data_IF_252633107866
#
_entry.id   IF_252633107866
#
_cell.length_a   1.000
_cell.length_b   1.000
_cell.length_c   1.000
_cell.angle_alpha   90.00
_cell.angle_beta   90.00
_cell.angle_gamma   90.00
#
_symmetry.space_group_name_H-M   'P 1'
#
loop_
_entity.id
_entity.type
_entity.pdbx_description
1 polymer ?
#
# COMPACT_ATOMS: atom_id res chain seq x y z
N UNK A 1 5.91 -30.31 -1.89
CA UNK A 1 6.76 -30.80 -3.83
C UNK A 1 6.46 -29.72 -4.63
N UNK A 2 7.21 -28.98 -5.20
CA UNK A 2 7.13 -27.88 -6.55
C UNK A 2 6.80 -28.86 -7.73
N UNK A 3 5.38 -29.29 -7.77
CA UNK A 3 4.83 -29.87 -9.06
C UNK A 3 4.67 -28.63 -10.36
N UNK A 4 5.28 -28.57 -11.21
CA UNK A 4 5.64 -27.33 -12.14
C UNK A 4 6.44 -26.80 -12.01
N UNK A 5 7.91 -27.24 -12.48
CA UNK A 5 8.78 -26.51 -13.35
C UNK A 5 8.10 -26.61 -14.82
N UNK A 6 7.22 -25.59 -15.49
CA UNK A 6 6.28 -26.02 -16.58
C UNK A 6 7.21 -25.94 -17.88
N UNK A 7 6.60 -27.49 -18.94
CA UNK A 7 6.89 -27.78 -20.16
C UNK A 7 7.29 -26.60 -21.09
N UNK A 8 8.38 -25.36 -20.68
CA UNK A 8 8.25 -24.22 -21.86
C UNK A 8 9.39 -24.76 -22.00
N UNK A 9 9.69 -24.60 -23.50
CA UNK A 9 11.05 -24.44 -24.22
C UNK A 9 11.94 -23.51 -23.93
N UNK A 10 13.07 -23.94 -23.70
CA UNK A 10 14.58 -22.95 -23.08
C UNK A 10 14.51 -22.90 -22.17
N UNK A 11 15.36 -23.16 -21.48
CA UNK A 11 15.75 -23.12 -19.99
C UNK A 11 15.61 -22.20 -18.99
N UNK A 12 15.28 -21.08 -19.64
CA UNK A 12 15.26 -19.69 -18.68
C UNK A 12 14.03 -20.31 -17.70
N UNK A 13 14.63 -19.91 -16.00
CA UNK A 13 14.01 -19.89 -15.00
C UNK A 13 13.21 -18.51 -14.59
N UNK A 14 11.90 -19.01 -14.11
CA UNK A 14 10.81 -17.82 -14.00
C UNK A 14 11.22 -17.13 -13.17
N UNK A 15 10.86 -15.70 -13.47
CA UNK A 15 11.70 -14.69 -13.13
C UNK A 15 10.79 -14.67 -11.61
N UNK A 16 12.10 -13.91 -10.84
CA UNK A 16 11.06 -13.68 -9.10
C UNK A 16 10.28 -12.68 -9.16
N UNK A 17 9.26 -12.00 -8.71
CA UNK A 17 8.33 -11.09 -8.39
C UNK A 17 8.01 -10.42 -6.66
N UNK A 18 9.00 -9.47 -6.34
CA UNK A 18 8.93 -9.07 -5.17
C UNK A 18 8.02 -7.60 -5.02
N UNK A 19 6.89 -7.64 -4.34
CA UNK A 19 6.13 -6.20 -4.19
C UNK A 19 6.58 -6.34 -2.86
N UNK A 20 7.58 -4.91 -2.61
CA UNK A 20 8.41 -4.53 -1.05
C UNK A 20 7.51 -3.16 -0.99
N UNK A 21 6.41 -3.78 0.35
CA UNK A 21 5.63 -2.80 0.75
C UNK A 21 5.88 -2.46 2.46
N UNK A 22 6.00 -1.58 2.94
CA UNK A 22 6.03 -0.85 4.17
C UNK A 22 5.29 -2.11 5.49
N UNK A 23 4.38 -2.43 5.17
CA UNK A 23 3.56 -3.51 5.97
C UNK A 23 4.01 -4.81 6.11
N UNK A 24 3.61 -5.08 4.14
CA UNK A 24 3.96 -6.93 3.95
C UNK A 24 4.83 -6.71 2.78
N UNK A 25 5.23 -7.68 2.48
CA UNK A 25 5.92 -8.01 1.37
C UNK A 25 5.16 -9.38 0.56
N UNK A 26 5.14 -8.98 -0.54
CA UNK A 26 4.13 -10.15 -1.47
C UNK A 26 5.17 -10.95 -2.43
N UNK A 27 5.70 -11.99 -2.34
CA UNK A 27 6.53 -12.60 -3.66
C UNK A 27 5.91 -14.21 -3.99
N UNK A 28 6.47 -13.99 -5.56
CA UNK A 28 6.26 -15.11 -6.25
C UNK A 28 6.94 -15.33 -7.09
N UNK A 29 6.41 -15.77 -8.48
CA UNK A 29 7.17 -15.66 -9.96
C UNK A 29 5.85 -14.82 -10.79
N UNK A 30 6.71 -14.55 -11.57
CA UNK A 30 6.17 -14.12 -13.36
C UNK A 30 5.25 -15.25 -13.60
N UNK A 31 4.14 -14.89 -14.42
CA UNK A 31 3.17 -15.62 -14.79
C UNK A 31 2.26 -16.37 -13.65
N UNK A 32 2.09 -16.01 -12.68
CA UNK A 32 1.37 -16.50 -11.87
C UNK A 32 0.17 -15.99 -11.23
N UNK A 33 -1.08 -16.26 -10.99
CA UNK A 33 -2.44 -15.30 -10.16
C UNK A 33 -2.67 -14.32 -9.12
N UNK A 34 -1.20 -14.95 -8.74
CA UNK A 34 -1.01 -14.43 -7.10
C UNK A 34 0.22 -14.81 -6.68
N UNK A 35 0.68 -14.10 -5.48
CA UNK A 35 1.63 -14.17 -4.77
C UNK A 35 1.24 -15.63 -3.67
N UNK A 36 2.59 -15.78 -3.71
CA UNK A 36 3.06 -17.28 -3.15
C UNK A 36 2.84 -17.41 -1.93
N UNK A 37 3.64 -16.20 -0.96
CA UNK A 37 3.54 -16.05 0.28
C UNK A 37 2.93 -13.92 0.01
N UNK A 38 2.50 -13.71 1.74
CA UNK A 38 2.39 -12.26 1.87
C UNK A 38 2.84 -12.36 3.30
N UNK A 39 4.13 -11.85 3.63
CA UNK A 39 4.60 -11.92 4.64
C UNK A 39 4.55 -10.25 5.41
N UNK A 40 4.97 -10.06 6.47
CA UNK A 40 5.22 -8.80 7.20
C UNK A 40 6.55 -8.68 7.14
N UNK A 41 7.13 -7.46 6.57
CA UNK A 41 8.28 -6.80 6.21
C UNK A 41 9.15 -6.20 7.47
N UNK A 42 9.00 -7.20 8.47
CA UNK A 42 10.06 -7.21 9.32
C UNK A 42 11.27 -8.17 9.38
N UNK A 43 11.91 -8.42 10.09
CA UNK A 43 12.46 -9.62 11.24
C UNK A 43 12.58 -9.28 12.32
N UNK A 44 13.01 -10.38 12.89
CA UNK A 44 13.47 -10.46 14.64
C UNK A 44 14.61 -10.81 14.70
N UNK A 45 15.14 -10.22 15.78
CA UNK A 45 16.99 -10.37 15.90
C UNK A 45 16.75 -10.45 17.62
N UNK A 46 17.64 -11.94 17.88
CA UNK A 46 18.10 -11.84 19.26
C UNK A 46 18.87 -10.59 19.82
N UNK A 47 17.91 -10.07 20.96
CA UNK A 47 18.61 -9.02 21.78
C UNK A 47 17.75 -7.97 21.55
N UNK A 48 16.95 -7.72 20.45
CA UNK A 48 15.89 -6.90 20.42
C UNK A 48 14.49 -7.34 21.13
N UNK A 49 13.14 -6.48 21.74
CA UNK A 49 11.98 -6.48 22.14
C UNK A 49 11.54 -6.71 21.01
N UNK A 50 11.37 -5.77 20.02
CA UNK A 50 10.33 -5.80 18.90
C UNK A 50 10.98 -5.79 17.55
N UNK A 51 10.41 -6.73 16.68
CA UNK A 51 10.70 -7.00 15.26
C UNK A 51 10.96 -5.70 14.98
N UNK A 52 12.09 -5.74 13.90
CA UNK A 52 12.77 -4.63 12.85
C UNK A 52 12.16 -4.51 11.78
N UNK A 53 11.43 -3.56 11.24
CA UNK A 53 11.11 -2.83 9.62
C UNK A 53 12.00 -3.28 9.19
N UNK A 54 11.83 -3.81 7.30
CA UNK A 54 13.03 -3.79 6.44
C UNK A 54 12.98 -2.44 5.94
N UNK A 55 11.64 -2.03 5.38
CA UNK A 55 11.18 -0.99 4.59
C UNK A 55 11.41 0.20 5.62
N UNK A 56 12.31 0.91 5.65
CA UNK A 56 12.94 2.14 6.27
C UNK A 56 13.80 3.04 5.55
N UNK A 57 13.25 3.97 6.00
CA UNK A 57 14.17 5.27 4.91
C UNK A 57 15.26 5.87 5.89
N UNK A 58 15.00 6.27 7.35
CA UNK A 58 15.96 6.94 8.22
C UNK A 58 16.74 6.35 8.95
N UNK A 59 17.58 5.21 8.21
CA UNK A 59 18.71 4.62 9.19
C UNK A 59 19.93 4.45 7.94
N UNK A 60 20.86 4.46 8.81
CA UNK A 60 22.57 4.19 7.91
C UNK A 60 22.35 3.28 7.16
N UNK A 61 22.93 3.01 6.22
CA UNK A 61 23.03 2.43 4.60
C UNK A 61 23.52 0.83 5.46
N UNK A 62 24.40 0.73 6.17
CA UNK A 62 25.04 -0.69 6.47
C UNK A 62 23.58 -1.23 7.26
N UNK A 63 23.18 -0.29 8.52
CA UNK A 63 21.93 -1.08 8.96
C UNK A 63 20.79 -1.92 7.75
N UNK A 64 20.53 -0.74 7.31
CA UNK A 64 19.31 -1.31 6.29
C UNK A 64 20.35 -2.08 5.05
N UNK A 65 21.43 -2.24 5.02
CA UNK A 65 21.93 -3.42 3.96
C UNK A 65 21.63 -4.61 4.84
N UNK A 66 22.13 -5.04 6.03
CA UNK A 66 22.14 -5.95 6.68
C UNK A 66 20.60 -6.73 7.34
N UNK A 67 19.75 -5.30 7.22
CA UNK A 67 18.35 -5.47 7.09
C UNK A 67 17.66 -6.63 5.99
N UNK A 68 17.73 -6.04 5.02
CA UNK A 68 17.51 -5.89 3.37
C UNK A 68 18.37 -7.62 3.13
N UNK A 69 19.65 -7.68 3.64
CA UNK A 69 20.21 -8.87 3.34
C UNK A 69 18.97 -10.06 4.07
N UNK A 70 18.65 -10.02 5.06
CA UNK A 70 18.27 -10.84 6.42
C UNK A 70 17.27 -11.24 5.37
N UNK A 71 16.35 -9.92 5.30
CA UNK A 71 14.88 -10.40 4.63
C UNK A 71 14.94 -10.96 3.97
N UNK A 72 15.49 -10.76 2.78
CA UNK A 72 15.09 -11.51 1.34
C UNK A 72 15.74 -12.88 1.46
N UNK A 73 16.61 -13.22 1.96
CA UNK A 73 17.09 -14.20 2.23
C UNK A 73 16.22 -15.44 2.91
N UNK A 74 15.12 -14.64 3.79
CA UNK A 74 13.62 -15.22 4.05
C UNK A 74 13.14 -15.37 2.91
N UNK A 75 13.11 -14.29 2.20
CA UNK A 75 12.11 -14.61 1.08
C UNK A 75 12.19 -15.93 0.36
N UNK A 76 13.95 -15.94 -0.48
CA UNK A 76 14.53 -17.03 -1.55
C UNK A 76 14.73 -18.35 -0.98
N UNK A 77 15.05 -18.19 0.76
CA UNK A 77 15.13 -19.53 1.10
C UNK A 77 14.27 -20.02 2.46
N UNK A 78 13.30 -19.18 2.85
CA UNK A 78 12.34 -19.95 3.07
C UNK A 78 10.49 -19.93 2.88
N UNK A 79 10.46 -19.22 1.61
CA UNK A 79 9.69 -19.15 1.03
C UNK A 79 9.09 -19.30 -0.34
N UNK A 80 10.14 -18.95 -1.19
CA UNK A 80 10.56 -19.79 -2.56
C UNK A 80 11.18 -20.67 -3.07
N UNK A 81 12.00 -20.82 -2.16
CA UNK A 81 13.16 -22.41 -2.18
C UNK A 81 13.41 -22.12 -3.70
N UNK A 82 14.00 -21.27 -4.18
CA UNK A 82 15.17 -21.32 -5.25
C UNK A 82 15.88 -20.46 -5.02
N UNK A 83 17.34 -20.89 -5.95
CA UNK A 83 18.12 -20.54 -6.51
C UNK A 83 18.32 -18.54 -6.51
N UNK A 84 19.01 -17.98 -6.20
CA UNK A 84 18.69 -16.33 -6.81
C UNK A 84 19.24 -15.89 -7.76
N UNK A 85 20.71 -16.78 -7.88
CA UNK A 85 21.60 -16.55 -9.00
C UNK A 85 21.26 -17.23 -10.49
N UNK A 86 19.90 -17.68 -10.37
CA UNK A 86 19.73 -18.42 -11.81
C UNK A 86 18.45 -17.45 -11.90
N UNK A 87 17.93 -16.77 -11.67
CA UNK A 87 16.23 -15.60 -11.43
C UNK A 87 16.65 -14.43 -11.70
N UNK A 88 15.95 -13.52 -12.69
CA UNK A 88 15.75 -11.94 -12.72
C UNK A 88 14.62 -11.91 -11.88
N UNK A 89 15.04 -10.48 -11.40
CA UNK A 89 14.16 -10.18 -10.29
C UNK A 89 13.47 -8.79 -10.75
N UNK A 90 12.31 -8.64 -10.31
CA UNK A 90 11.23 -7.50 -10.40
C UNK A 90 10.81 -7.26 -8.94
N UNK A 91 11.50 -6.23 -8.98
CA UNK A 91 11.16 -5.48 -7.13
C UNK A 91 10.12 -4.38 -7.84
N UNK A 92 8.97 -4.48 -7.03
CA UNK A 92 7.93 -3.48 -7.22
C UNK A 92 8.05 -2.47 -5.93
N UNK A 93 8.04 -1.52 -6.24
CA UNK A 93 8.02 -0.08 -4.86
C UNK A 93 6.84 0.76 -5.20
N UNK A 94 6.61 1.42 -4.03
CA UNK A 94 5.73 2.24 -4.23
C UNK A 94 6.53 3.62 -4.76
N UNK A 95 6.24 3.87 -5.41
CA UNK A 95 6.38 5.51 -6.31
C UNK A 95 8.05 5.43 -6.58
N UNK A 96 8.37 5.27 -7.44
CA UNK A 96 9.68 5.56 -7.73
C UNK A 96 10.28 6.68 -8.52
N UNK A 97 9.47 7.78 -8.76
CA UNK A 97 9.12 9.00 -9.65
C UNK A 97 8.02 10.18 -8.67
N UNK A 98 8.08 10.89 -7.74
CA UNK A 98 9.53 11.35 -8.05
C UNK A 98 10.42 10.73 -6.60
N UNK A 99 11.81 11.24 -6.72
CA UNK A 99 12.57 9.75 -5.80
C UNK A 99 12.38 10.60 -3.95
N UNK A 100 11.19 11.16 -3.70
CA UNK A 100 11.13 11.82 -2.27
C UNK A 100 9.99 10.93 -1.40
N UNK A 101 9.66 9.73 -2.71
CA UNK A 101 8.88 8.64 -1.52
C UNK A 101 9.68 7.37 -1.72
N UNK A 102 10.53 7.23 -2.45
CA UNK A 102 11.45 5.60 -2.25
C UNK A 102 13.05 6.76 -2.51
N UNK A 103 13.70 6.99 -1.41
CA UNK A 103 15.27 7.67 -1.47
C UNK A 103 16.03 6.79 -2.04
N UNK A 104 16.87 6.97 -2.69
CA UNK A 104 18.21 6.56 -3.84
C UNK A 104 19.14 5.43 -2.85
N UNK A 105 18.97 6.08 -1.61
CA UNK A 105 19.53 5.01 -0.25
C UNK A 105 19.32 4.05 -0.48
N UNK A 106 18.24 3.85 -0.41
CA UNK A 106 17.08 2.79 -0.17
C UNK A 106 17.20 1.84 -1.49
N UNK A 107 17.18 2.47 -2.62
CA UNK A 107 17.46 1.82 -4.17
C UNK A 107 18.45 0.93 -4.20
N UNK A 108 19.41 1.73 -3.66
CA UNK A 108 20.85 1.66 -4.03
C UNK A 108 21.37 0.56 -3.53
N UNK A 109 20.88 0.63 -2.11
CA UNK A 109 21.18 -0.50 -0.80
C UNK A 109 20.44 -1.62 -1.20
N UNK A 110 19.15 -1.57 -1.50
CA UNK A 110 18.49 -3.10 -2.12
C UNK A 110 19.32 -3.43 -3.16
N UNK A 111 19.50 -3.03 -4.23
CA UNK A 111 20.01 -3.00 -5.69
C UNK A 111 21.16 -4.10 -5.15
N UNK A 112 22.57 -3.11 -4.46
CA UNK A 112 23.76 -3.75 -3.80
C UNK A 112 23.80 -4.94 -3.29
N UNK A 113 22.29 -5.35 -2.24
CA UNK A 113 22.09 -6.80 -1.46
C UNK A 113 21.83 -7.65 -2.45
N UNK A 114 20.97 -7.09 -3.73
CA UNK A 114 20.48 -8.18 -4.55
C UNK A 114 21.96 -8.52 -6.00
N UNK A 115 22.41 -7.66 -6.38
CA UNK A 115 23.50 -7.96 -6.96
C UNK A 115 24.84 -8.55 -6.27
N UNK A 116 25.57 -7.86 -5.33
CA UNK A 116 26.66 -8.44 -4.59
C UNK A 116 26.48 -9.67 -3.79
N UNK A 117 25.16 -9.64 -3.16
CA UNK A 117 25.32 -10.78 -2.67
C UNK A 117 24.34 -12.19 -2.85
N UNK A 118 23.41 -11.60 -3.22
CA UNK A 118 22.85 -12.99 -3.85
C UNK A 118 22.90 -13.29 -5.46
N UNK A 119 23.94 -11.99 -5.67
CA UNK A 119 24.17 -12.53 -7.23
C UNK A 119 23.43 -12.65 -8.39
N UNK A 120 21.87 -11.90 -8.42
CA UNK A 120 21.15 -11.90 -9.29
C UNK A 120 21.24 -11.93 -10.24
N UNK A 121 20.89 -12.07 -11.67
CA UNK A 121 21.17 -11.92 -13.32
C UNK A 121 21.28 -10.39 -13.11
N UNK A 122 19.44 -10.19 -13.14
CA UNK A 122 19.12 -8.76 -13.48
C UNK A 122 17.91 -8.43 -12.84
N UNK A 123 18.03 -7.07 -12.24
CA UNK A 123 17.25 -6.32 -11.32
C UNK A 123 16.42 -5.19 -12.23
N UNK A 124 15.00 -5.10 -12.08
CA UNK A 124 13.95 -4.36 -12.81
C UNK A 124 13.18 -4.14 -11.29
N UNK A 125 13.34 -1.99 -11.28
CA UNK A 125 12.70 -1.82 -10.05
C UNK A 125 11.62 -1.24 -10.53
N UNK A 126 10.12 -1.66 -10.46
CA UNK A 126 9.20 -1.20 -10.79
C UNK A 126 8.05 -0.34 -9.97
N UNK A 127 7.61 0.83 -10.46
CA UNK A 127 6.65 1.35 -9.51
C UNK A 127 5.20 0.57 -9.82
N UNK A 128 4.36 0.27 -8.14
CA UNK A 128 3.39 -0.01 -8.31
C UNK A 128 2.32 0.44 -8.71
N UNK A 129 2.10 2.07 -9.19
CA UNK A 129 1.36 2.36 -10.21
C UNK A 129 0.95 2.08 -11.19
N UNK A 130 1.93 1.78 -11.94
CA UNK A 130 2.30 1.25 -13.33
C UNK A 130 2.11 -0.33 -13.50
N UNK A 131 2.36 -0.96 -12.98
CA UNK A 131 2.02 -1.99 -12.41
C UNK A 131 0.58 -2.57 -11.93
N UNK A 132 0.16 -1.63 -11.54
CA UNK A 132 -1.63 -1.54 -11.26
C UNK A 132 -1.96 -1.77 -12.53
N UNK A 133 -1.88 -0.66 -13.28
CA UNK A 133 -2.58 -0.08 -15.10
C UNK A 133 -2.20 -1.67 -16.05
N UNK A 134 -1.21 -2.22 -15.88
CA UNK A 134 -0.78 -3.13 -17.14
C UNK A 134 -2.18 -4.54 -16.14
N UNK A 135 -2.35 -4.64 -15.36
CA UNK A 135 -3.52 -6.03 -15.05
C UNK A 135 -4.99 -4.98 -15.59
N UNK A 136 -5.20 -4.07 -16.28
CA UNK A 136 -6.26 -3.41 -16.39
C UNK A 136 -6.08 -3.16 -18.32
N UNK A 137 -5.03 -3.35 -18.56
CA UNK A 137 -4.97 -2.89 -20.03
C UNK A 137 -5.30 -1.98 -20.59
N UNK A 138 -5.20 -0.63 -19.21
CA UNK A 138 -5.34 0.62 -19.62
C UNK A 138 -3.91 1.56 -19.83
N UNK A 139 -3.88 2.73 -20.08
CA UNK A 139 -2.70 3.73 -20.18
C UNK A 139 -3.16 5.10 -19.94
N UNK A 140 -4.36 5.45 -19.82
CA UNK A 140 -4.55 6.80 -19.08
C UNK A 140 -5.68 6.38 -17.80
N UNK A 141 -5.25 6.74 -16.24
CA UNK A 141 -5.90 6.41 -15.57
C UNK A 141 -5.12 7.67 -14.42
N UNK A 142 -6.18 7.91 -13.25
CA UNK A 142 -5.76 8.01 -11.93
C UNK A 142 -5.60 7.16 -10.85
N UNK A 143 -4.23 6.92 -10.85
CA UNK A 143 -4.09 5.69 -9.57
C UNK A 143 -4.16 6.22 -8.45
N UNK A 144 -4.95 6.01 -7.40
CA UNK A 144 -4.58 6.19 -5.54
C UNK A 144 -3.77 4.72 -5.05
N UNK A 145 -2.93 4.68 -4.44
CA UNK A 145 -2.28 4.09 -3.81
C UNK A 145 -2.55 3.98 -2.03
N UNK A 146 -3.68 3.48 -1.41
CA UNK A 146 -3.91 3.16 0.12
C UNK A 146 -2.60 2.44 0.43
N UNK A 147 -1.24 2.92 1.01
CA UNK A 147 -0.40 2.00 1.24
C UNK A 147 -0.88 2.38 2.98
N UNK A 148 0.33 1.48 3.45
CA UNK A 148 0.53 1.69 5.16
C UNK A 148 0.96 3.22 5.56
N UNK A 149 1.59 3.76 5.48
CA UNK A 149 2.40 4.70 5.79
C UNK A 149 1.48 6.32 4.96
N UNK A 150 1.29 5.52 3.69
CA UNK A 150 0.21 7.33 2.83
C UNK A 150 -0.53 6.99 1.81
N UNK A 151 -1.34 7.57 1.56
CA UNK A 151 -2.02 8.05 0.01
C UNK A 151 -0.90 8.59 -0.56
N UNK A 152 -1.38 8.09 -2.12
CA UNK A 152 -0.34 8.68 -2.75
C UNK A 152 -1.49 8.41 -4.24
N UNK A 153 -1.69 9.74 -4.62
CA UNK A 153 -2.35 9.67 -5.90
C UNK A 153 -0.84 10.39 -6.72
N UNK A 154 -1.30 9.25 -8.51
CA UNK A 154 -0.38 9.70 -9.44
C UNK A 154 -1.15 9.43 -10.77
N UNK A 155 -1.55 10.37 -11.53
CA UNK A 155 -2.47 10.33 -12.66
C UNK A 155 -1.28 10.00 -13.60
N UNK A 156 -1.70 9.21 -14.75
CA UNK A 156 -0.82 9.25 -15.82
C UNK A 156 -2.23 8.95 -17.00
N UNK A 157 -1.18 9.40 -18.18
CA UNK A 157 -2.29 9.79 -19.65
C UNK A 157 -1.26 9.26 -20.73
N UNK A 158 -1.40 8.57 -21.47
CA UNK A 158 -1.29 8.21 -22.53
C UNK A 158 0.09 6.88 -22.08
N UNK A 159 0.02 6.55 -20.96
CA UNK A 159 1.49 5.59 -20.84
C UNK A 159 2.07 6.80 -20.26
N UNK A 160 2.03 7.82 -19.30
CA UNK A 160 2.58 9.12 -19.13
C UNK A 160 2.59 9.47 -17.90
N UNK A 161 3.00 8.96 -16.95
CA UNK A 161 3.01 9.90 -15.77
C UNK A 161 2.85 11.36 -15.63
N UNK A 162 1.87 12.04 -15.19
CA UNK A 162 1.82 13.61 -15.03
C UNK A 162 1.97 13.78 -13.57
N UNK A 163 3.83 13.85 -13.96
CA UNK A 163 4.53 14.01 -12.53
C UNK A 163 4.26 15.60 -11.85
N UNK A 164 3.44 16.47 -12.66
CA UNK A 164 3.49 17.67 -11.87
C UNK A 164 2.14 18.20 -10.94
N UNK A 165 1.96 16.91 -11.06
CA UNK A 165 0.40 16.30 -10.34
C UNK A 165 -0.04 15.20 -9.82
N UNK A 166 1.20 14.81 -9.11
CA UNK A 166 0.78 13.96 -8.10
C UNK A 166 0.90 14.72 -6.88
N UNK A 167 0.39 13.62 -5.65
CA UNK A 167 0.04 13.80 -4.18
C UNK A 167 0.59 13.06 -3.36
N UNK A 168 0.71 13.40 -2.22
CA UNK A 168 0.51 12.36 -0.76
C UNK A 168 0.22 12.28 0.47
N UNK A 169 -0.56 12.05 1.12
CA UNK A 169 -0.83 12.59 2.31
C UNK A 169 -0.51 11.46 3.50
N UNK A 170 0.19 11.37 4.88
CA UNK A 170 0.02 10.38 5.55
C UNK A 170 -0.90 9.65 5.98
N UNK A 171 -1.89 9.58 5.38
CA UNK A 171 -3.33 8.60 5.82
C UNK A 171 -3.37 7.00 5.24
N UNK A 172 -2.94 6.70 5.64
CA UNK A 172 -2.61 5.04 5.54
C UNK A 172 -3.16 4.41 6.96
N UNK A 173 -2.66 3.00 6.95
CA UNK A 173 -2.92 1.61 7.69
C UNK A 173 -1.97 2.26 8.63
N UNK A 174 -0.62 3.14 8.87
CA UNK A 174 -0.09 3.69 10.31
C UNK A 174 -1.18 4.63 10.78
N UNK A 175 -1.95 5.39 10.71
CA UNK A 175 -2.62 6.51 10.82
C UNK A 175 -3.59 5.84 11.76
N UNK A 176 -4.58 4.44 11.15
CA UNK A 176 -5.87 3.73 11.12
C UNK A 176 -5.01 3.17 12.42
N UNK A 177 -3.83 2.77 12.77
CA UNK A 177 -3.00 1.82 13.81
C UNK A 177 -3.00 3.03 14.98
N UNK A 178 -2.45 4.17 14.99
CA UNK A 178 -2.36 5.43 16.02
C UNK A 178 -3.64 5.55 16.15
N UNK A 179 -4.75 6.03 15.54
CA UNK A 179 -5.70 6.29 15.78
C UNK A 179 -6.95 5.27 16.94
N UNK A 180 -6.43 4.15 16.34
CA UNK A 180 -7.13 2.65 16.95
C UNK A 180 -6.67 2.45 17.91
N UNK A 181 -5.16 2.19 18.43
CA UNK A 181 -4.56 2.19 18.99
C UNK A 181 -5.63 3.20 20.55
N UNK A 182 -5.22 4.54 19.99
CA UNK A 182 -5.56 5.58 20.92
C UNK A 182 -7.08 5.47 21.65
N UNK A 183 -8.19 4.86 21.02
CA UNK A 183 -9.19 4.87 21.19
C UNK A 183 -9.19 3.73 21.72
N UNK A 184 -8.36 2.42 21.63
CA UNK A 184 -8.79 1.45 22.70
C UNK A 184 -8.29 1.43 23.99
N UNK A 185 -7.22 2.04 24.05
CA UNK A 185 -6.47 2.38 25.34
C UNK A 185 -7.39 3.40 26.09
N UNK A 186 -8.21 4.47 25.42
CA UNK A 186 -8.89 5.45 26.43
C UNK A 186 -10.47 4.45 26.62
N UNK A 187 -11.06 3.98 25.81
CA UNK A 187 -12.59 3.01 25.87
C UNK A 187 -12.71 1.42 26.24
N UNK A 188 -11.76 1.18 25.68
CA UNK A 188 -11.95 -0.69 25.61
C UNK A 188 -11.46 -1.45 26.94
N UNK A 189 -12.54 -2.21 27.50
CA UNK A 189 -12.41 -3.39 28.56
C UNK A 189 -11.56 -4.55 28.33
N UNK A 190 -10.99 -5.00 29.05
CA UNK A 190 -10.56 -6.65 28.91
C UNK A 190 -11.34 -7.40 30.11
N UNK A 191 -11.41 -8.64 29.43
CA UNK A 191 -11.85 -9.66 30.45
C UNK A 191 -10.58 -10.69 30.49
N UNK A 192 -9.84 -10.93 31.85
CA UNK A 192 -8.83 -11.69 32.00
C UNK A 192 -9.48 -13.11 32.93
N UNK A 193 -8.71 -14.17 32.98
CA UNK A 193 -8.53 -15.04 34.16
C UNK A 193 -8.79 -14.49 35.33
N UNK A 194 -8.34 -13.61 35.44
CA UNK A 194 -8.28 -13.39 36.71
C UNK A 194 -9.38 -11.95 37.68
N UNK A 195 -9.64 -11.32 36.39
CA UNK A 195 -10.77 -10.24 36.79
C UNK A 195 -11.50 -9.89 35.20
N UNK A 196 -12.70 -9.28 35.71
CA UNK A 196 -13.68 -8.80 34.65
C UNK A 196 -13.42 -7.69 34.33
N UNK A 197 -13.22 -6.35 32.70
CA UNK A 197 -13.70 -5.27 33.13
C UNK A 197 -12.78 -4.68 33.29
N UNK A 198 -11.59 -5.10 33.46
CA UNK A 198 -10.05 -4.31 33.43
C UNK A 198 -10.33 -3.13 32.23
N UNK A 199 -9.66 -2.08 32.63
CA UNK A 199 -9.47 -1.00 31.17
C UNK A 199 -7.94 -1.76 30.55
N UNK A 200 -8.23 -1.55 29.36
CA UNK A 200 -6.84 -1.91 28.46
C UNK A 200 -5.54 -1.72 28.84
N UNK A 201 -5.34 -0.21 29.03
CA UNK A 201 -3.97 0.01 29.90
C UNK A 201 -3.75 -0.98 30.79
N UNK A 202 -4.23 -0.83 32.01
CA UNK A 202 -3.85 -1.74 33.14
C UNK A 202 -3.47 -3.71 32.70
N UNK A 203 -3.90 -3.23 31.59
CA UNK A 203 -3.39 -5.54 31.02
C UNK A 203 -2.38 -4.90 30.38
N UNK A 204 -2.33 -4.12 29.52
CA UNK A 204 -1.03 -3.86 28.35
C UNK A 204 -0.66 -1.69 28.19
N UNK A 205 0.46 -1.51 28.53
CA UNK A 205 0.51 -0.09 28.48
C UNK A 205 0.65 0.07 27.02
N UNK A 206 0.50 -0.64 25.71
CA UNK A 206 0.80 -0.57 24.79
C UNK A 206 0.11 -1.52 23.41
N UNK A 207 -0.45 -1.72 22.44
CA UNK A 207 -0.63 -2.91 21.27
C UNK A 207 -0.12 -2.97 20.46
N UNK A 208 0.44 -4.17 20.40
CA UNK A 208 1.59 -4.66 19.14
C UNK A 208 0.82 -4.56 17.97
N UNK A 209 1.14 -3.86 16.85
CA UNK A 209 1.30 -3.59 15.65
C UNK A 209 0.54 -4.59 14.82
N UNK A 210 0.84 -5.98 15.20
CA UNK A 210 0.16 -7.19 14.32
C UNK A 210 -1.61 -7.24 15.18
N UNK A 211 -1.54 -7.04 16.25
CA UNK A 211 -2.88 -7.11 17.10
C UNK A 211 -3.74 -6.38 16.47
N UNK A 212 -3.04 -4.76 16.28
CA UNK A 212 -3.85 -3.63 15.70
C UNK A 212 -4.04 -4.08 13.97
N UNK A 213 -3.51 -4.56 13.66
CA UNK A 213 -3.43 -4.86 12.30
C UNK A 213 -4.73 -5.70 11.95
N UNK A 214 -5.14 -7.14 12.56
CA UNK A 214 -5.53 -8.04 13.44
C UNK A 214 -7.24 -7.44 13.34
N UNK A 215 -6.69 -6.36 14.66
CA UNK A 215 -8.36 -6.15 14.76
C UNK A 215 -9.20 -4.92 13.88
N UNK A 216 -8.38 -4.45 13.39
CA UNK A 216 -8.48 -3.68 12.00
C UNK A 216 -9.16 -4.33 11.10
N UNK A 217 -8.45 -5.44 10.88
CA UNK A 217 -8.71 -5.91 9.65
C UNK A 217 -10.12 -6.72 9.92
N UNK A 218 -10.41 -7.13 11.32
CA UNK A 218 -11.59 -8.51 11.38
C UNK A 218 -12.72 -7.44 12.04
N UNK A 219 -12.31 -6.25 12.63
CA UNK A 219 -13.81 -5.39 13.63
C UNK A 219 -14.16 -4.06 12.11
N UNK A 220 -12.95 -3.23 11.48
CA UNK A 220 -13.55 -2.00 11.46
C UNK A 220 -14.04 -2.00 9.84
N UNK A 221 -14.78 -0.96 9.59
CA UNK A 221 -15.47 -0.79 8.38
C UNK A 221 -15.59 0.81 8.12
N UNK A 222 -15.86 1.01 6.78
CA UNK A 222 -15.93 2.37 6.32
C UNK A 222 -17.67 2.75 6.54
N UNK A 223 -17.83 3.76 7.13
CA UNK A 223 -19.40 4.30 7.11
C UNK A 223 -19.85 4.69 5.37
N UNK A 224 -21.27 4.44 5.38
CA UNK A 224 -21.58 5.65 4.06
C UNK A 224 -21.38 6.57 4.47
N UNK A 225 -21.37 8.30 3.09
CA UNK A 225 -21.74 9.46 3.65
C UNK A 225 -22.10 9.93 4.83
N UNK A 226 -23.29 9.76 4.68
CA UNK A 226 -24.45 10.30 5.67
C UNK A 226 -24.16 10.05 6.78
N UNK A 227 -23.88 8.80 7.40
CA UNK A 227 -23.17 8.36 8.44
C UNK A 227 -21.93 8.92 9.03
N UNK A 228 -20.89 8.81 8.03
CA UNK A 228 -20.00 9.46 8.37
C UNK A 228 -19.81 10.63 8.51
N UNK A 229 -20.29 11.49 7.85
CA UNK A 229 -20.47 12.99 8.11
C UNK A 229 -21.04 13.13 9.86
N UNK A 230 -22.14 12.71 10.19
CA UNK A 230 -22.73 12.35 10.93
C UNK A 230 -21.47 12.05 12.47
N UNK A 231 -20.53 11.38 12.42
CA UNK A 231 -19.28 10.83 13.27
C UNK A 231 -18.56 12.11 13.01
N UNK A 232 -18.40 12.61 11.89
CA UNK A 232 -17.43 13.95 11.81
C UNK A 232 -18.13 15.18 12.86
N UNK A 233 -19.12 15.29 12.58
CA UNK A 233 -20.10 16.71 13.16
C UNK A 233 -20.30 16.41 14.39
N UNK A 234 -20.28 15.38 15.22
CA UNK A 234 -19.95 14.80 16.69
C UNK A 234 -19.31 14.81 16.91
N UNK A 235 -17.67 14.53 16.54
CA UNK A 235 -16.49 14.85 16.98
C UNK A 235 -16.21 15.97 17.25
N UNK A 236 -16.27 16.84 16.06
CA UNK A 236 -16.02 18.25 16.19
C UNK A 236 -16.41 19.10 16.53
N UNK A 237 -17.96 18.83 16.63
CA UNK A 237 -19.25 19.54 17.79
C UNK A 237 -19.46 20.26 16.76
N UNK A 238 -19.39 20.39 15.27
CA UNK A 238 -20.04 21.32 14.45
C UNK A 238 -21.05 22.11 14.69
N UNK A 239 -22.18 22.11 14.79
CA UNK A 239 -23.65 22.67 14.98
C UNK A 239 -24.25 22.23 16.50
N UNK A 240 -22.78 22.00 17.13
CA UNK A 240 -23.98 22.55 18.58
C UNK A 240 -24.87 21.25 19.10
N UNK A 241 -25.17 19.87 18.29
CA UNK A 241 -25.63 19.06 18.09
C UNK A 241 -24.93 17.42 18.38
N UNK A 242 -24.96 17.08 19.51
CA UNK A 242 -23.79 15.90 19.76
C UNK A 242 -24.88 14.38 19.42
N UNK A 243 -25.16 14.91 18.60
CA UNK A 243 -26.23 13.63 17.95
C UNK A 243 -25.43 12.30 17.50
N UNK A 244 -24.70 11.58 18.09
CA UNK A 244 -23.95 10.59 17.47
C UNK A 244 -25.38 9.53 16.69
N UNK A 245 -24.49 9.03 15.44
CA UNK A 245 -25.46 8.32 15.36
C UNK A 245 -25.36 6.73 15.69
N UNK A 246 -26.52 5.87 16.12
CA UNK A 246 -26.39 4.85 17.05
C UNK A 246 -25.56 3.99 16.28
N UNK A 247 -24.75 3.65 17.49
CA UNK A 247 -23.43 2.22 16.91
C UNK A 247 -23.65 1.23 16.50
N UNK A 248 -23.16 0.76 15.28
CA UNK A 248 -22.95 -0.97 15.21
C UNK A 248 -22.48 -1.74 16.24
N UNK A 249 -23.06 -3.39 16.87
CA UNK A 249 -22.97 -3.59 17.65
C UNK A 249 -21.17 -3.90 18.30
N UNK A 250 -20.81 -4.03 19.73
CA UNK A 250 -19.93 -4.74 20.01
C UNK A 250 -18.95 -6.13 19.34
N UNK A 251 -17.99 -5.87 19.37
CA UNK A 251 -17.30 -6.87 18.93
C UNK A 251 -16.28 -7.78 20.20
N UNK A 252 -16.53 -8.84 20.31
CA UNK A 252 -15.62 -9.49 21.39
C UNK A 252 -14.41 -9.59 20.66
N UNK A 253 -13.01 -9.26 20.82
CA UNK A 253 -12.10 -9.76 20.20
C UNK A 253 -10.91 -10.70 21.02
N UNK A 254 -10.26 -11.92 21.00
CA UNK A 254 -9.58 -12.25 21.91
C UNK A 254 -7.78 -11.92 21.72
N UNK A 255 -7.46 -11.39 22.56
CA UNK A 255 -5.73 -11.00 22.90
C UNK A 255 -5.08 -11.86 22.63
N UNK A 256 -5.16 -12.80 23.82
CA UNK A 256 -4.46 -13.42 23.78
C UNK A 256 -4.93 -14.76 24.96
N UNK A 257 -5.08 -16.06 24.21
CA UNK A 257 -5.78 -17.18 24.72
C UNK A 257 -6.77 -17.24 25.60
N UNK A 258 -6.57 -16.45 26.66
CA UNK A 258 -7.09 -16.24 28.11
C UNK A 258 -7.89 -14.84 27.97
N UNK A 259 -7.73 -13.65 27.22
CA UNK A 259 -7.86 -12.48 27.59
C UNK A 259 -8.86 -11.83 26.23
N UNK A 260 -9.86 -11.31 26.65
CA UNK A 260 -10.92 -10.99 25.46
C UNK A 260 -11.18 -9.47 25.69
N UNK A 261 -10.53 -8.94 24.41
CA UNK A 261 -10.86 -7.19 25.17
C UNK A 261 -12.44 -6.94 24.02
N UNK A 262 -12.88 -6.03 24.57
CA UNK A 262 -14.36 -5.45 24.21
C UNK A 262 -14.55 -4.40 23.44
N UNK A 263 -13.92 -4.57 22.02
CA UNK A 263 -13.87 -3.50 21.14
C UNK A 263 -15.24 -2.83 20.94
N UNK A 264 -15.67 -1.69 21.43
CA UNK A 264 -16.63 -1.12 21.36
C UNK A 264 -16.96 -0.55 19.72
N UNK A 265 -18.17 -0.89 20.14
CA UNK A 265 -18.92 -0.39 18.90
C UNK A 265 -18.73 0.73 17.95
N UNK A 266 -18.53 2.15 18.99
CA UNK A 266 -18.04 3.56 18.31
C UNK A 266 -16.72 3.58 17.73
N UNK A 267 -16.15 2.50 18.05
CA UNK A 267 -14.55 2.86 17.49
C UNK A 267 -14.32 2.10 15.99
N UNK A 268 -15.80 0.91 15.92
CA UNK A 268 -15.19 0.09 14.61
C UNK A 268 -15.53 1.46 13.30
N UNK A 269 -15.84 2.26 13.38
CA UNK A 269 -15.98 2.87 12.26
C UNK A 269 -15.73 4.49 12.22
N UNK A 270 -15.61 5.02 13.62
CA UNK A 270 -14.98 6.08 13.75
C UNK A 270 -13.74 5.95 13.43
N UNK A 271 -12.58 5.50 13.90
CA UNK A 271 -11.43 5.13 13.32
C UNK A 271 -10.97 5.48 12.23
N UNK A 272 -12.14 4.82 11.31
CA UNK A 272 -11.71 5.31 9.66
C UNK A 272 -11.91 6.31 9.28
N UNK A 273 -12.39 6.90 9.97
CA UNK A 273 -12.91 8.31 9.57
C UNK A 273 -12.10 9.30 9.09
N UNK A 274 -10.94 9.24 9.85
CA UNK A 274 -9.81 9.83 9.50
C UNK A 274 -9.10 10.18 8.22
N UNK A 275 -9.59 9.07 7.73
CA UNK A 275 -8.87 9.03 6.11
C UNK A 275 -9.95 10.18 4.99
N UNK A 276 -11.28 10.43 5.58
CA UNK A 276 -12.03 11.17 5.21
C UNK A 276 -12.46 12.44 5.39
N UNK A 277 -11.96 13.14 7.17
CA UNK A 277 -12.31 14.36 7.70
C UNK A 277 -11.25 14.98 7.22
N UNK A 278 -11.29 15.94 7.09
CA UNK A 278 -10.39 17.15 6.02
C UNK A 278 -9.57 18.22 7.40
N UNK A 279 -8.72 17.61 7.35
CA UNK A 279 -7.39 18.69 8.31
C UNK A 279 -8.05 20.37 7.66
N UNK A 280 -7.61 20.55 8.61
CA UNK A 280 -7.29 22.21 8.67
C UNK A 280 -6.80 23.01 7.20
N UNK A 281 -6.24 22.18 6.54
CA UNK A 281 -6.15 22.49 5.32
C UNK A 281 -6.83 22.00 3.86
N UNK A 282 -7.98 21.55 4.70
CA UNK A 282 -8.93 20.71 3.63
C UNK A 282 -8.51 19.54 3.36
N UNK A 283 -7.71 18.49 3.91
CA UNK A 283 -7.12 17.45 3.37
C UNK A 283 -7.57 16.28 3.55
N UNK A 284 -8.21 15.70 2.78
CA UNK A 284 -8.39 13.83 2.76
C UNK A 284 -8.19 13.47 1.44
N UNK A 285 -8.15 11.68 1.57
CA UNK A 285 -8.06 10.85 0.38
C UNK A 285 -8.64 11.04 -0.36
N UNK A 286 -9.94 11.85 -0.09
CA UNK A 286 -11.40 12.25 -1.65
C UNK A 286 -10.59 13.01 -1.96
N UNK A 287 -10.23 14.59 -1.40
CA UNK A 287 -9.45 15.86 -1.92
C UNK A 287 -8.02 15.63 -2.52
N UNK A 288 -7.45 14.85 -2.08
CA UNK A 288 -6.20 14.32 -2.79
C UNK A 288 -6.19 13.95 -4.57
N UNK A 289 -7.11 13.15 -4.47
CA UNK A 289 -7.91 12.79 -6.05
C UNK A 289 -8.23 14.37 -6.14
N UNK A 290 -9.25 15.25 -5.95
CA UNK A 290 -9.65 15.83 -6.60
C UNK A 290 -8.88 17.13 -6.77
N UNK A 291 -7.57 17.41 -5.80
CA UNK A 291 -6.76 18.43 -5.88
C UNK A 291 -5.76 17.87 -7.26
N UNK A 292 -5.42 17.08 -7.25
CA UNK A 292 -4.61 15.78 -8.15
C UNK A 292 -5.00 16.34 -9.67
N UNK A 293 -6.82 16.11 -9.71
CA UNK A 293 -7.02 16.15 -10.81
C UNK A 293 -7.43 17.68 -11.01
N UNK A 294 -7.23 18.84 -10.28
CA UNK A 294 -7.48 20.19 -10.57
C UNK A 294 -5.99 20.53 -11.17
N UNK A 295 -4.61 19.90 -10.62
CA UNK A 295 -3.54 20.05 -11.21
C UNK A 295 -3.50 19.33 -12.75
N UNK A 296 -3.99 18.49 -13.64
CA UNK A 296 -3.84 17.99 -14.27
C UNK A 296 -4.50 18.87 -15.95
N UNK A 297 -3.93 19.08 -16.55
CA UNK A 297 -4.39 19.44 -17.65
C UNK A 297 -5.32 19.82 -18.27
N UNK A 298 -6.59 20.62 -18.74
CA UNK A 298 -7.87 20.69 -18.75
C UNK A 298 -8.44 19.31 -19.94
N UNK A 299 -8.19 19.22 -20.69
CA UNK A 299 -8.50 18.01 -21.69
C UNK A 299 -8.22 16.82 -21.37
N UNK A 300 -7.33 16.80 -20.38
CA UNK A 300 -6.53 15.28 -19.77
C UNK A 300 -8.16 15.03 -18.42
N UNK A 301 -8.71 15.73 -17.51
CA UNK A 301 -9.37 15.68 -16.16
C UNK A 301 -10.84 14.99 -16.66
N UNK A 302 -11.36 14.91 -17.60
CA UNK A 302 -12.62 14.21 -17.96
C UNK A 302 -12.18 12.32 -17.85
N UNK A 303 -11.10 12.94 -18.72
CA UNK A 303 -10.54 10.98 -19.00
C UNK A 303 -9.45 10.19 -17.66
N UNK A 304 -9.40 11.17 -16.69
CA UNK A 304 -8.23 10.57 -15.91
C UNK A 304 -9.57 10.50 -14.38
N UNK A 305 -10.75 11.11 -14.67
CA UNK A 305 -11.64 11.28 -13.47
C UNK A 305 -12.56 9.72 -14.10
N UNK A 306 -12.68 9.95 -15.13
CA UNK A 306 -13.92 8.56 -15.50
C UNK A 306 -12.94 7.32 -15.25
N UNK A 307 -11.47 7.21 -15.28
CA UNK A 307 -10.61 6.16 -14.78
C UNK A 307 -9.93 6.57 -13.57
N UNK A 308 -10.42 6.02 -12.52
CA UNK A 308 -10.23 5.61 -11.31
C UNK A 308 -9.53 4.65 -10.99
N UNK A 309 -8.44 4.23 -10.57
CA UNK A 309 -8.15 3.11 -9.98
C UNK A 309 -7.42 3.05 -8.71
N UNK A 310 -8.08 2.43 -7.65
CA UNK A 310 -7.72 1.90 -6.17
C UNK A 310 -6.71 1.06 -5.96
N UNK A 311 -5.95 1.48 -5.14
CA UNK A 311 -4.91 -0.35 -4.85
C UNK A 311 -4.89 0.37 -3.48
N UNK A 312 -3.79 -0.96 -3.27
CA UNK A 312 -3.24 -0.84 -1.67
C UNK A 312 -4.06 -1.60 -0.51
N UNK A 313 -3.53 -1.85 0.20
CA UNK A 313 -4.17 -3.16 1.62
C UNK A 313 -4.89 -1.61 2.18
N UNK A 314 -4.91 -0.39 2.65
CA UNK A 314 -5.98 -0.03 3.52
C UNK A 314 -7.35 0.42 2.40
N UNK A 315 -6.91 0.45 1.51
CA UNK A 315 -8.41 0.41 0.07
C UNK A 315 -9.08 -1.21 0.31
N UNK A 316 -8.68 -1.83 1.10
CA UNK A 316 -9.33 -3.22 1.53
C UNK A 316 -10.40 -2.81 2.20
N UNK A 317 -10.51 -1.93 3.13
CA UNK A 317 -11.07 -1.90 4.02
C UNK A 317 -13.19 -1.95 3.70
N UNK A 318 -14.24 -2.88 4.60
CA UNK A 318 -14.88 -2.94 3.80
C UNK A 318 -15.54 -1.38 4.10
N UNK A 319 -16.75 -1.31 2.43
CA UNK A 319 -17.03 -0.05 2.40
C UNK A 319 -16.24 1.31 1.98
N UNK A 320 -14.63 0.86 1.71
CA UNK A 320 -13.89 1.96 1.39
C UNK A 320 -13.88 2.39 0.04
N UNK A 321 -14.92 1.64 -0.78
CA UNK A 321 -14.46 2.41 -2.57
C UNK A 321 -16.01 2.64 -2.52
N UNK A 322 -16.89 2.60 -2.03
CA UNK A 322 -18.12 3.15 -1.95
C UNK A 322 -18.22 4.51 -1.35
N UNK A 323 -17.44 4.53 -0.22
CA UNK A 323 -17.70 5.69 0.51
C UNK A 323 -16.78 6.82 -0.09
N UNK A 324 -15.35 6.19 -0.82
CA UNK A 324 -14.39 6.90 -1.53
C UNK A 324 -15.39 7.90 -2.34
N UNK A 325 -15.59 6.94 -3.34
CA UNK A 325 -16.56 7.44 -4.65
C UNK A 325 -17.63 8.93 -4.63
N UNK A 326 -18.97 8.27 -2.92
CA UNK A 326 -19.75 9.07 -2.80
C UNK A 326 -19.27 10.12 -2.29
N UNK A 327 -17.65 10.03 -1.44
CA UNK A 327 -17.39 11.69 -0.76
C UNK A 327 -17.18 12.98 -2.43
N UNK A 328 -16.02 11.86 -3.33
CA UNK A 328 -15.76 12.68 -4.46
C UNK A 328 -16.55 13.07 -4.80
N UNK A 329 -17.97 12.59 -5.14
CA UNK A 329 -19.45 13.09 -5.50
C UNK A 329 -19.78 14.42 -4.63
N UNK A 330 -19.91 14.66 -3.47
CA UNK A 330 -20.20 15.10 -2.58
C UNK A 330 -19.44 16.37 -2.98
N UNK A 331 -18.02 16.52 -2.62
CA UNK A 331 -16.99 17.45 -2.42
C UNK A 331 -17.06 18.25 -4.24
N UNK A 332 -17.33 17.34 -5.02
CA UNK A 332 -17.28 18.06 -6.30
C UNK A 332 -17.72 19.06 -6.69
N UNK A 333 -19.03 19.08 -5.91
CA UNK A 333 -19.70 19.70 -5.91
C UNK A 333 -20.19 21.74 -4.85
N UNK A 334 -18.91 21.25 -4.46
CA UNK A 334 -18.21 22.62 -3.50
C UNK A 334 -17.76 23.83 -4.53
N UNK A 335 -18.13 24.65 -3.84
CA UNK A 335 -17.52 26.11 -4.94
C UNK A 335 -15.98 25.91 -5.40
N UNK A 336 -14.96 25.30 -4.33
CA UNK A 336 -13.55 25.03 -4.44
C UNK A 336 -13.68 24.26 -6.07
N UNK A 337 -14.14 22.71 -5.96
CA UNK A 337 -13.83 21.94 -7.14
C UNK A 337 -15.23 22.69 -8.34
N UNK A 338 -16.24 22.86 -8.14
CA UNK A 338 -17.16 23.44 -9.06
C UNK A 338 -17.10 24.35 -10.04
N UNK A 339 -16.16 25.01 -9.40
CA UNK A 339 -15.89 25.73 -10.81
C UNK A 339 -14.69 25.49 -11.68
N UNK A 340 -14.16 25.21 -11.30
CA UNK A 340 -12.98 24.12 -11.77
C UNK A 340 -13.11 22.82 -12.57
N UNK A 341 -13.49 21.79 -11.72
CA UNK A 341 -13.58 20.99 -12.40
C UNK A 341 -15.01 20.42 -13.21
N UNK A 342 -14.85 20.99 -14.79
CA UNK A 342 -16.08 20.67 -15.47
C UNK A 342 -16.56 18.96 -15.34
N UNK A 343 -15.73 18.00 -14.93
CA UNK A 343 -16.34 17.17 -14.37
C UNK A 343 -17.17 16.82 -13.95
N UNK A 344 -18.08 15.89 -13.89
CA UNK A 344 -19.28 15.04 -12.76
C UNK A 344 -19.44 13.73 -12.66
N UNK A 345 -18.55 13.02 -13.57
CA UNK A 345 -18.60 11.76 -13.30
C UNK A 345 -17.28 11.23 -13.39
N UNK A 346 -17.20 10.21 -11.98
CA UNK A 346 -16.21 9.07 -11.49
C UNK A 346 -16.39 7.91 -11.67
N UNK A 347 -15.62 7.18 -12.27
CA UNK A 347 -15.49 6.02 -12.08
C UNK A 347 -14.40 5.15 -11.71
N UNK A 348 -14.77 4.25 -10.40
CA UNK A 348 -13.48 3.50 -10.41
C UNK A 348 -13.89 1.82 -11.04
N UNK A 349 -12.23 2.17 -11.85
CA UNK A 349 -12.59 0.56 -12.22
C UNK A 349 -11.60 -0.72 -10.97
N UNK A 350 -12.15 -2.21 -11.54
CA UNK A 350 -12.11 -3.48 -10.59
C UNK A 350 -10.97 -3.65 -10.89
N UNK A 351 -9.80 -3.99 -10.68
CA UNK A 351 -9.07 -4.78 -11.03
C UNK A 351 -9.17 -6.36 -10.76
N UNK A 352 -8.37 -7.68 -11.72
CA UNK A 352 -8.91 -8.60 -11.55
C UNK A 352 -8.17 -9.17 -10.32
N UNK A 353 -7.74 -8.41 -8.80
CA UNK A 353 -6.79 -8.98 -8.32
C UNK A 353 -7.63 -7.64 -7.33
N UNK A 354 -7.18 -8.43 -5.93
CA UNK A 354 -7.46 -8.03 -4.34
C UNK A 354 -6.61 -6.76 -4.29
N UNK A 355 -6.95 -5.14 -3.71
CA UNK A 355 -6.34 -4.01 -3.97
C UNK A 355 -4.70 -4.17 -3.25
N UNK A 356 -4.56 -4.83 -2.53
CA UNK A 356 -3.25 -4.99 -2.00
C UNK A 356 -2.12 -5.65 -2.94
N UNK A 357 -3.24 -6.82 -3.61
CA UNK A 357 -1.98 -7.60 -4.73
C UNK A 357 -1.98 -7.04 -6.36
N UNK A 358 -2.58 -5.75 -6.88
CA UNK A 358 -2.95 -5.50 -8.06
C UNK A 358 -1.41 -5.06 -8.53
N UNK A 359 -0.94 -4.55 -7.80
CA UNK A 359 0.65 -4.11 -8.38
C UNK A 359 1.74 -5.59 -8.15
N UNK A 360 1.47 -6.29 -7.37
CA UNK A 360 2.24 -7.67 -7.33
C UNK A 360 1.68 -8.41 -8.77
N UNK A 361 0.50 -8.32 -9.16
CA UNK A 361 -0.25 -8.75 -10.39
C UNK A 361 0.53 -8.09 -11.70
N UNK A 362 1.05 -6.85 -11.35
CA UNK A 362 1.05 -6.21 -13.07
C UNK A 362 2.20 -6.67 -13.04
N UNK A 363 3.56 -6.64 -11.99
CA UNK A 363 4.74 -7.39 -12.08
C UNK A 363 4.97 -8.53 -12.42
N UNK A 364 3.81 -9.66 -12.06
CA UNK A 364 3.94 -11.11 -12.51
C UNK A 364 3.68 -11.11 -14.28
N UNK A 365 2.62 -10.31 -14.77
CA UNK A 365 2.94 -10.15 -15.97
C UNK A 365 3.71 -9.01 -16.60
N UNK A 366 4.43 -8.36 -15.88
CA UNK A 366 5.78 -7.88 -17.09
C UNK A 366 6.31 -8.53 -17.04
N UNK A 367 6.80 -9.40 -16.07
CA UNK A 367 8.23 -10.81 -15.64
C UNK A 367 8.11 -11.36 -16.61
N UNK A 368 6.62 -11.84 -16.74
CA UNK A 368 6.24 -12.97 -17.85
C UNK A 368 6.61 -12.59 -19.22
N UNK A 369 7.23 -11.08 -19.49
CA UNK A 369 7.29 -10.58 -20.99
C UNK A 369 8.94 -10.39 -21.42
N UNK A 370 9.68 -11.65 -21.03
CA UNK A 370 10.91 -11.67 -21.39
C UNK A 370 11.54 -10.70 -22.17
N UNK A 371 11.12 -10.48 -23.12
CA UNK A 371 12.02 -9.54 -24.65
C UNK A 371 11.82 -8.01 -23.85
N UNK A 372 10.94 -7.80 -23.31
CA UNK A 372 10.64 -6.44 -22.86
C UNK A 372 11.52 -6.23 -21.41
N UNK A 373 11.35 -7.77 -20.48
CA UNK A 373 11.79 -7.31 -19.35
C UNK A 373 13.39 -7.44 -19.66
N UNK A 374 13.70 -7.80 -20.91
CA UNK A 374 15.48 -7.67 -21.10
C UNK A 374 15.89 -6.70 -21.27
N UNK A 375 14.90 -6.07 -22.15
CA UNK A 375 15.57 -4.36 -22.51
C UNK A 375 15.26 -4.02 -21.50
N UNK A 376 15.26 -4.04 -19.99
CA UNK A 376 13.97 -2.55 -19.11
C UNK A 376 14.93 -3.12 -18.18
N UNK A 377 15.26 -4.29 -17.50
CA UNK A 377 16.17 -4.83 -16.52
C UNK A 377 17.72 -4.31 -16.32
N UNK A 378 18.70 -3.69 -15.33
CA UNK A 378 19.33 -3.62 -14.98
C UNK A 378 19.81 -5.23 -15.12
N UNK A 379 21.47 -5.31 -16.01
CA UNK A 379 22.11 -6.33 -15.91
C UNK A 379 23.07 -6.49 -14.48
N UNK A 380 23.77 -7.52 -14.53
CA UNK A 380 24.89 -7.85 -13.18
C UNK A 380 25.90 -7.17 -13.67
N UNK A 381 26.02 -7.56 -15.09
CA UNK A 381 27.48 -7.01 -15.93
C UNK A 381 27.08 -5.57 -15.68
N UNK A 382 26.56 -4.62 -16.17
CA UNK A 382 26.28 -3.41 -16.24
C UNK A 382 26.06 -2.70 -14.95
N UNK A 383 25.81 -3.22 -13.60
CA UNK A 383 25.95 -3.28 -12.08
C UNK A 383 27.25 -3.02 -11.91
N UNK A 384 27.79 -4.48 -12.32
CA UNK A 384 29.46 -4.42 -12.04
C UNK A 384 30.17 -3.38 -12.34
N UNK A 385 30.00 -3.25 -13.67
CA UNK A 385 30.73 -1.79 -14.23
C UNK A 385 30.78 -0.10 -13.92
N UNK A 386 29.37 0.46 -13.50
CA UNK A 386 28.91 1.07 -12.95
C UNK A 386 28.77 1.54 -11.45
N UNK A 387 28.41 0.55 -10.67
CA UNK A 387 28.88 0.40 -9.35
C UNK A 387 26.98 1.14 -8.73
N UNK A 388 26.19 1.60 -10.27
CA UNK A 388 24.71 1.87 -9.75
C UNK A 388 23.84 1.62 -10.77
N UNK A 389 22.26 1.68 -10.56
CA UNK A 389 21.20 2.02 -11.08
C UNK A 389 21.39 3.23 -12.09
N UNK A 390 20.95 3.38 -13.10
CA UNK A 390 20.45 4.23 -13.94
C UNK A 390 19.38 5.12 -13.25
N UNK A 391 19.06 6.65 -13.08
CA UNK A 391 18.10 7.27 -12.63
C UNK A 391 16.97 7.15 -13.65
N UNK A 392 16.96 6.36 -14.36
CA UNK A 392 16.06 6.19 -15.27
C UNK A 392 14.77 5.06 -15.21
N UNK A 393 14.11 5.47 -13.96
CA UNK A 393 12.38 4.58 -14.25
C UNK A 393 11.67 4.82 -15.64
N UNK A 394 12.29 6.30 -16.02
CA UNK A 394 11.80 6.74 -17.42
C UNK A 394 12.23 6.16 -18.66
N UNK A 395 12.66 4.59 -18.20
CA UNK A 395 12.77 3.53 -19.40
C UNK A 395 11.30 2.68 -19.39
N UNK A 396 10.51 2.48 -18.35
CA UNK A 396 9.47 1.85 -17.91
C UNK A 396 8.43 3.21 -18.47
N UNK A 397 8.93 4.37 -18.15
CA UNK A 397 7.71 5.04 -18.95
C UNK A 397 7.36 5.65 -20.58
N UNK A 398 8.29 4.53 -21.11
CA UNK A 398 8.19 4.30 -22.92
C UNK A 398 7.74 3.54 -23.12
N UNK A 399 7.25 2.59 -22.24
CA UNK A 399 6.81 1.16 -22.35
C UNK A 399 5.06 1.43 -23.52
N UNK A 400 4.40 2.54 -23.18
CA UNK A 400 3.58 2.71 -23.76
C UNK A 400 3.41 3.60 -25.30
N UNK A 401 4.57 3.94 -25.60
CA UNK A 401 4.66 4.64 -27.38
C UNK A 401 5.17 3.08 -28.23
#
# INVERSE_FOLDING_TARGET
MPLYEGLGSSGEKTVVVIDLGEAFTKCGFAGETGPRCIIPSVIKRAGLPKPVKVVQYNINTEELYSYLKEFIHILYFRHLLVNPRDRXVVVILVCVVPCVLCPSHFRETLTRVLFKYFEVPSVLLAPSHLMALLTLGINSAMVLDCGYRESLVLPKYEGIPVLNCWGALPLGGKALHRELETQLLEQCTVDTSAAKEQSLPSVMGSVPEGILEDIKVCTCFVSDLKRGLKIQAAKFNIDGNDERPSPPPNVDYPLDGEKISHVLESIRDSVVEILFEQDNEEKSVATLILDSLMQCPIDTRKQLAENLVVIGGTSMLPGFLHRLLAEIRYLVKKPKYKKTLGTKTFRIHTPPAKANCVAWLGGAIFGALQDILGSRSVSKGYYNQTGRIPDGVLSIIHLWK
#
